data_IF_811523096587
#
_entry.id   IF_811523096587
#
_cell.length_a   1.000
_cell.length_b   1.000
_cell.length_c   1.000
_cell.angle_alpha   90.00
_cell.angle_beta   90.00
_cell.angle_gamma   90.00
#
_symmetry.space_group_name_H-M   'P 1'
#
loop_
_entity.id
_entity.type
_entity.pdbx_description
1 polymer ?
#
# COMPACT_ATOMS: atom_id res chain seq x y z
N UNK A 1 2.62 -11.61 -9.26
CA UNK A 1 4.16 -11.98 -8.48
C UNK A 1 3.78 -12.91 -7.13
N UNK A 2 4.46 -13.60 -7.00
CA UNK A 2 4.34 -14.75 -5.54
C UNK A 2 5.33 -15.24 -5.41
N UNK A 3 5.44 -15.36 -3.95
CA UNK A 3 7.22 -15.54 -3.20
C UNK A 3 8.23 -15.04 -3.70
N UNK A 4 8.37 -13.04 -3.57
CA UNK A 4 9.31 -12.86 -4.00
C UNK A 4 10.48 -12.47 -2.85
N UNK A 5 11.51 -11.86 -3.70
CA UNK A 5 12.63 -11.20 -2.73
C UNK A 5 12.80 -12.98 -1.86
N UNK A 6 12.89 -14.08 -2.07
CA UNK A 6 13.66 -15.25 -1.11
C UNK A 6 14.81 -15.04 -1.28
N UNK A 7 16.19 -14.06 -1.61
CA UNK A 7 17.16 -14.25 -1.68
C UNK A 7 17.61 -12.91 -1.00
N UNK A 8 17.32 -11.47 -0.75
CA UNK A 8 17.08 -10.34 -0.29
C UNK A 8 16.52 -9.80 -0.22
N UNK A 9 16.80 -8.12 0.66
CA UNK A 9 16.07 -7.22 1.37
C UNK A 9 16.08 -6.21 1.04
N UNK A 10 15.31 -5.28 1.75
CA UNK A 10 15.59 -4.08 1.21
C UNK A 10 14.66 -3.89 -0.31
N UNK A 11 14.13 -4.21 -0.62
CA UNK A 11 13.50 -4.48 -1.95
C UNK A 11 11.68 -4.77 -2.04
N UNK A 12 11.11 -4.37 -3.01
CA UNK A 12 10.06 -4.74 -3.10
C UNK A 12 9.52 -5.79 -4.27
N UNK A 13 8.70 -6.30 -4.62
CA UNK A 13 8.11 -7.03 -5.57
C UNK A 13 7.63 -6.35 -7.26
N UNK A 14 7.75 -5.20 -6.71
CA UNK A 14 7.96 -3.98 -7.92
C UNK A 14 8.66 -2.71 -7.11
N UNK A 15 9.80 -2.49 -7.53
CA UNK A 15 10.87 -1.37 -7.41
C UNK A 15 10.85 -0.59 -8.16
N UNK A 16 11.23 0.68 -8.00
CA UNK A 16 11.74 1.50 -8.94
C UNK A 16 12.24 3.09 -7.93
N UNK A 17 13.15 2.90 -8.91
CA UNK A 17 14.39 4.18 -8.03
C UNK A 17 14.49 5.71 -8.84
N UNK A 18 13.92 6.67 -8.61
CA UNK A 18 13.61 8.03 -8.66
C UNK A 18 14.97 9.18 -8.54
N UNK A 19 16.01 8.52 -8.40
CA UNK A 19 17.19 9.68 -7.64
C UNK A 19 17.74 10.92 -8.80
N UNK A 20 17.28 11.17 -10.31
CA UNK A 20 17.20 12.33 -11.17
C UNK A 20 15.83 13.19 -10.29
N UNK A 21 15.35 12.73 -9.41
CA UNK A 21 13.84 13.84 -8.79
C UNK A 21 13.10 14.20 -9.83
N UNK A 22 12.73 13.75 -10.78
CA UNK A 22 11.67 13.96 -11.63
C UNK A 22 10.68 13.45 -11.70
N UNK A 23 9.52 13.63 -12.25
CA UNK A 23 8.13 12.91 -12.27
C UNK A 23 7.99 11.92 -13.42
N UNK A 24 8.08 10.87 -13.13
CA UNK A 24 8.59 9.63 -14.56
C UNK A 24 7.56 9.23 -15.68
N UNK A 25 6.46 9.58 -14.32
CA UNK A 25 5.15 9.61 -15.44
C UNK A 25 4.46 7.93 -15.50
N UNK A 26 5.22 6.82 -14.46
CA UNK A 26 5.34 5.56 -14.54
C UNK A 26 3.71 5.35 -13.84
N UNK A 27 3.67 3.91 -14.66
CA UNK A 27 1.95 3.53 -14.06
C UNK A 27 2.43 2.04 -13.29
N UNK A 28 2.31 1.56 -12.54
CA UNK A 28 1.95 0.56 -11.50
C UNK A 28 0.70 0.39 -11.21
N UNK A 29 0.37 -1.11 -12.31
CA UNK A 29 -1.37 -1.18 -12.48
C UNK A 29 -1.64 -2.35 -12.57
N UNK A 30 -2.85 -2.97 -12.22
CA UNK A 30 -3.92 -4.60 -12.09
C UNK A 30 -2.71 -5.75 -12.31
N UNK A 31 -1.91 -5.68 -10.54
CA UNK A 31 -0.90 -6.30 -10.12
C UNK A 31 -1.72 -7.30 -9.45
N UNK A 32 -1.61 -8.71 -8.83
CA UNK A 32 -1.64 -9.74 -7.91
C UNK A 32 -0.09 -9.66 -7.08
N UNK A 33 0.01 -9.21 -6.04
CA UNK A 33 1.30 -9.26 -5.62
C UNK A 33 0.75 -10.19 -4.21
N UNK A 34 1.78 -11.81 -4.17
CA UNK A 34 1.69 -12.19 -2.82
C UNK A 34 2.76 -12.61 -2.29
N UNK A 35 3.13 -12.12 -0.77
CA UNK A 35 4.29 -12.66 -0.45
C UNK A 35 5.30 -12.28 -0.65
N UNK A 36 5.47 -11.13 -0.15
CA UNK A 36 6.92 -10.58 -0.41
C UNK A 36 7.21 -10.82 0.74
N UNK A 37 8.75 -11.50 0.68
CA UNK A 37 9.34 -12.74 1.84
C UNK A 37 10.37 -11.76 2.26
N UNK A 38 11.52 -11.61 1.72
CA UNK A 38 13.04 -11.00 2.28
C UNK A 38 13.60 -12.22 2.90
N UNK A 39 14.92 -11.68 3.06
CA UNK A 39 16.33 -13.06 3.98
C UNK A 39 17.15 -11.64 4.05
N UNK A 40 17.98 -11.77 5.05
CA UNK A 40 19.19 -11.03 5.18
C UNK A 40 20.12 -12.18 6.00
N UNK A 41 21.58 -12.22 5.98
CA UNK A 41 22.87 -12.60 6.66
C UNK A 41 23.22 -11.80 7.41
N UNK A 42 23.62 -12.49 8.79
CA UNK A 42 23.57 -11.94 9.85
C UNK A 42 25.52 -11.54 10.28
N UNK A 43 26.25 -10.80 10.17
CA UNK A 43 27.43 -11.02 10.00
C UNK A 43 27.76 -12.04 11.06
N UNK A 44 27.23 -12.91 11.68
CA UNK A 44 27.93 -14.60 12.23
C UNK A 44 27.32 -15.61 11.47
N UNK A 45 26.68 -15.55 9.97
CA UNK A 45 26.40 -16.17 9.22
C UNK A 45 25.01 -16.80 9.42
N UNK A 46 24.34 -16.35 10.28
CA UNK A 46 23.17 -16.67 10.16
C UNK A 46 21.71 -15.96 9.44
N UNK A 47 21.11 -16.45 9.10
CA UNK A 47 19.73 -16.74 8.04
C UNK A 47 18.86 -16.14 8.95
N UNK A 48 18.02 -14.68 8.31
CA UNK A 48 17.07 -14.24 9.15
C UNK A 48 16.32 -13.93 8.27
N UNK A 49 14.75 -14.57 8.17
CA UNK A 49 13.54 -14.47 7.69
C UNK A 49 12.30 -14.63 7.68
N UNK A 50 11.27 -14.17 7.63
CA UNK A 50 10.92 -13.37 6.38
C UNK A 50 11.78 -11.67 7.36
N UNK A 51 12.49 -10.79 6.38
CA UNK A 51 13.03 -9.61 6.67
C UNK A 51 12.58 -8.85 5.53
N UNK A 52 12.24 -7.60 6.05
CA UNK A 52 12.83 -6.31 5.54
C UNK A 52 12.02 -6.37 3.78
N UNK A 53 10.64 -6.41 3.55
CA UNK A 53 10.59 -6.18 1.92
C UNK A 53 9.06 -6.10 1.65
N UNK A 54 8.56 -5.14 0.72
CA UNK A 54 7.60 -4.58 0.78
C UNK A 54 6.96 -5.52 -0.25
N UNK A 55 5.28 -5.13 -0.63
CA UNK A 55 4.65 -5.34 -1.78
C UNK A 55 5.54 -4.34 -3.44
N UNK A 56 5.17 -3.34 -3.08
CA UNK A 56 5.42 -1.97 -4.16
C UNK A 56 6.27 -0.99 -3.32
N UNK A 57 7.91 -1.02 -4.05
CA UNK A 57 8.44 0.06 -3.26
C UNK A 57 8.93 0.66 -3.98
N UNK A 58 8.52 2.36 -4.32
CA UNK A 58 8.93 3.40 -4.20
C UNK A 58 9.90 3.79 -3.53
N UNK A 59 11.63 3.58 -4.12
CA UNK A 59 12.37 3.60 -3.53
C UNK A 59 12.86 5.14 -3.53
N UNK A 60 14.06 5.39 -3.23
CA UNK A 60 14.55 7.03 -3.28
C UNK A 60 13.89 7.39 -4.38
N UNK A 61 13.03 8.71 -4.25
CA UNK A 61 13.08 9.56 -4.27
C UNK A 61 11.60 9.30 -5.94
N UNK A 62 11.63 8.16 -6.15
CA UNK A 62 10.34 8.04 -6.91
C UNK A 62 9.47 8.63 -7.33
N UNK A 63 9.29 9.30 -8.24
CA UNK A 63 8.21 10.56 -8.00
C UNK A 63 7.10 10.70 -9.53
N UNK A 64 5.80 11.38 -9.33
CA UNK A 64 5.09 11.17 -10.32
C UNK A 64 4.19 9.65 -10.78
N UNK A 65 4.73 8.59 -9.59
CA UNK A 65 4.12 7.10 -10.35
C UNK A 65 2.63 7.21 -10.22
N UNK A 66 1.99 6.72 -10.83
CA UNK A 66 0.29 5.93 -10.80
C UNK A 66 0.31 4.55 -9.92
N UNK A 67 0.56 4.34 -9.22
CA UNK A 67 -0.26 3.01 -8.53
C UNK A 67 -1.51 2.91 -8.47
N UNK A 68 -2.31 2.04 -9.57
CA UNK A 68 -3.24 1.67 -9.55
C UNK A 68 -3.99 0.46 -9.64
N UNK A 69 -5.03 0.25 -8.79
CA UNK A 69 -5.76 -1.31 -9.41
C UNK A 69 -5.30 -2.29 -9.01
N UNK A 70 -4.21 -2.25 -8.20
CA UNK A 70 -3.03 -3.57 -7.34
C UNK A 70 -4.12 -4.50 -6.28
N UNK A 71 -3.46 -5.37 -5.92
CA UNK A 71 -3.79 -6.42 -5.27
C UNK A 71 -2.62 -6.63 -4.34
N UNK A 72 -2.65 -6.20 -3.01
CA UNK A 72 -0.87 -6.94 -2.55
C UNK A 72 -0.74 -7.36 -1.31
N UNK A 73 -0.40 -8.70 -1.12
CA UNK A 73 -1.07 -8.91 0.22
C UNK A 73 -0.14 -10.49 0.94
N UNK A 74 -0.10 -10.24 2.01
CA UNK A 74 1.00 -11.29 2.75
C UNK A 74 2.61 -10.48 2.99
N UNK A 75 2.70 -9.30 2.87
CA UNK A 75 3.91 -8.73 2.69
C UNK A 75 4.70 -8.78 4.20
N UNK A 76 5.83 -8.54 4.21
CA UNK A 76 6.79 -8.44 5.91
C UNK A 76 6.81 -7.03 6.24
N UNK A 77 7.20 -6.12 5.57
CA UNK A 77 7.27 -5.04 6.04
C UNK A 77 6.34 -3.73 5.93
N UNK A 78 5.74 -3.55 4.56
CA UNK A 78 4.63 -3.33 4.40
C UNK A 78 3.70 -3.29 2.75
N UNK A 79 2.69 -3.18 2.71
CA UNK A 79 2.31 -3.23 1.06
C UNK A 79 2.43 -2.06 -0.02
N UNK A 80 2.92 -1.18 0.77
CA UNK A 80 3.67 0.04 -0.18
C UNK A 80 4.86 0.34 1.18
N UNK A 81 5.89 0.63 0.22
CA UNK A 81 6.94 1.83 0.40
C UNK A 81 6.99 3.06 0.09
N UNK A 82 7.15 4.18 0.82
CA UNK A 82 7.10 5.52 -0.21
C UNK A 82 8.76 6.23 0.18
N UNK A 83 9.48 6.31 -0.69
CA UNK A 83 11.17 7.05 0.04
C UNK A 83 11.72 8.03 -0.33
N UNK A 84 11.28 9.09 -0.16
CA UNK A 84 11.79 10.51 -0.72
C UNK A 84 10.77 11.33 -1.76
N UNK A 85 10.13 10.23 -2.56
CA UNK A 85 9.52 10.68 -3.82
C UNK A 85 8.12 11.58 -3.49
N UNK A 86 7.91 12.37 -4.52
CA UNK A 86 6.97 13.44 -4.59
C UNK A 86 5.84 12.68 -5.39
N UNK A 87 4.56 13.49 -5.31
CA UNK A 87 3.22 13.56 -6.58
C UNK A 87 3.35 12.05 -6.87
N UNK A 88 2.98 11.07 -5.89
CA UNK A 88 2.48 9.65 -6.45
C UNK A 88 1.48 9.81 -6.23
N UNK A 89 0.23 8.81 -6.78
CA UNK A 89 -1.19 8.47 -6.53
C UNK A 89 -1.33 7.26 -6.55
N UNK A 90 -1.22 6.96 -5.01
CA UNK A 90 -1.94 5.70 -4.96
C UNK A 90 -3.46 5.21 -4.83
N UNK A 91 -4.03 4.87 -5.62
CA UNK A 91 -5.66 4.84 -6.07
C UNK A 91 -6.16 3.46 -6.37
N UNK A 92 -7.07 3.43 -5.82
CA UNK A 92 -8.11 1.90 -6.02
C UNK A 92 -7.17 0.65 -5.80
N UNK A 93 -6.47 0.69 -4.66
CA UNK A 93 -5.58 -0.58 -4.70
C UNK A 93 -6.57 -0.94 -3.41
N UNK A 94 -6.02 -2.87 -3.28
CA UNK A 94 -5.95 -3.62 -1.97
C UNK A 94 -5.02 -3.89 -1.39
N UNK A 95 -4.88 -3.65 -0.44
CA UNK A 95 -3.79 -4.16 0.20
C UNK A 95 -4.37 -5.01 1.86
N UNK A 96 -3.50 -5.98 1.88
CA UNK A 96 -4.00 -7.21 3.00
C UNK A 96 -2.87 -7.58 3.54
N UNK A 97 -3.07 -7.84 4.58
CA UNK A 97 -2.11 -8.54 6.11
C UNK A 97 -0.70 -8.21 5.94
N UNK A 98 -0.28 -7.21 5.58
CA UNK A 98 1.62 -6.92 5.83
C UNK A 98 1.94 -7.16 7.55
N UNK A 99 2.84 -7.47 7.38
CA UNK A 99 2.59 -8.20 8.67
C UNK A 99 3.42 -7.27 9.85
N UNK A 100 4.05 -6.25 9.71
CA UNK A 100 5.06 -4.76 10.09
C UNK A 100 3.93 -3.59 10.02
N UNK A 101 3.97 -3.49 9.25
CA UNK A 101 2.79 -2.05 8.83
C UNK A 101 2.44 -2.44 7.10
N UNK A 102 1.32 -1.41 7.38
CA UNK A 102 0.65 -1.78 5.99
C UNK A 102 1.24 -0.59 4.87
N UNK A 103 1.70 0.90 5.62
CA UNK A 103 1.90 1.41 4.56
C UNK A 103 3.25 2.18 5.24
N UNK A 104 4.30 2.00 4.25
CA UNK A 104 5.46 2.53 5.21
C UNK A 104 6.15 3.93 4.46
N UNK A 105 6.27 5.34 4.96
CA UNK A 105 6.23 5.95 4.36
C UNK A 105 7.76 6.93 5.13
N UNK A 106 8.39 7.31 4.08
CA UNK A 106 10.00 7.21 4.68
C UNK A 106 10.40 8.88 4.00
N UNK A 107 9.95 9.92 4.40
CA UNK A 107 10.48 11.36 4.03
C UNK A 107 12.01 11.11 4.44
N UNK A 108 13.00 11.71 3.41
CA UNK A 108 14.29 11.83 3.30
C UNK A 108 14.67 13.62 3.90
N UNK A 109 13.77 14.37 3.22
CA UNK A 109 13.92 15.38 3.50
C UNK A 109 12.66 16.21 2.75
N UNK A 110 12.27 17.67 2.40
CA UNK A 110 11.27 18.49 2.33
C UNK A 110 11.17 17.87 0.69
N UNK A 111 11.84 17.89 0.04
CA UNK A 111 11.09 17.16 -1.47
C UNK A 111 9.88 16.12 -1.16
N UNK A 112 10.04 15.04 -0.55
CA UNK A 112 8.54 14.06 -0.50
C UNK A 112 7.65 15.02 -0.28
N UNK A 113 6.90 15.32 -0.94
CA UNK A 113 5.14 16.20 -0.70
C UNK A 113 4.73 15.48 -1.71
N UNK A 114 3.28 16.43 -1.94
CA UNK A 114 2.21 16.34 -2.97
C UNK A 114 1.52 14.45 -3.24
N UNK A 115 2.07 13.82 -2.45
CA UNK A 115 1.92 12.48 -2.57
C UNK A 115 0.02 12.40 -2.23
N UNK A 116 -1.05 11.60 -2.66
CA UNK A 116 -1.89 11.41 -2.69
C UNK A 116 -2.64 9.74 -2.21
N UNK A 117 -3.13 9.52 -1.38
CA UNK A 117 -3.72 8.07 -1.21
C UNK A 117 -4.91 8.34 -0.78
N UNK A 118 -5.66 7.93 -2.00
CA UNK A 118 -7.07 7.83 -2.13
C UNK A 118 -8.30 6.52 -2.76
N UNK A 119 -9.36 6.07 -1.93
CA UNK A 119 -10.10 4.90 -2.57
C UNK A 119 -8.98 3.64 -2.83
N UNK A 120 -8.44 3.26 -1.67
CA UNK A 120 -7.87 2.35 -1.46
C UNK A 120 -8.54 1.45 -0.64
N UNK A 121 -8.27 -0.05 -0.01
CA UNK A 121 -9.07 -0.92 0.86
C UNK A 121 -7.34 -1.30 1.77
N UNK A 122 -7.66 -1.14 2.61
CA UNK A 122 -6.66 -1.37 3.31
C UNK A 122 -7.40 -2.39 4.94
N UNK A 123 -6.42 -3.76 4.75
CA UNK A 123 -7.17 -4.66 5.72
C UNK A 123 -5.93 -5.30 6.55
N UNK A 124 -5.93 -5.67 7.87
CA UNK A 124 -5.07 -6.57 8.25
C UNK A 124 -5.63 -7.33 9.24
N UNK A 125 -5.06 -8.20 9.95
CA UNK A 125 -5.22 -9.01 10.91
C UNK A 125 -4.92 -9.03 12.34
N UNK A 126 -3.79 -8.72 12.49
CA UNK A 126 -2.85 -7.86 13.70
C UNK A 126 -2.60 -6.36 14.24
N UNK A 127 -3.61 -6.99 15.19
CA UNK A 127 -4.07 -5.07 16.16
C UNK A 127 -2.46 -4.70 16.82
N UNK A 128 -1.26 -5.33 16.58
CA UNK A 128 -0.31 -4.88 17.19
C UNK A 128 0.42 -4.92 15.47
N UNK A 129 0.14 -4.91 14.40
CA UNK A 129 0.60 -3.83 13.34
C UNK A 129 0.62 -2.86 13.00
N UNK A 130 1.04 -1.77 12.20
CA UNK A 130 0.89 -0.38 12.25
C UNK A 130 -0.06 -0.15 11.08
N UNK A 131 -0.84 1.07 11.15
CA UNK A 131 -1.45 1.39 9.76
C UNK A 131 -0.64 2.03 8.53
N UNK A 132 -0.39 3.28 8.81
CA UNK A 132 0.79 3.64 8.71
C UNK A 132 1.85 3.99 9.30
N UNK A 133 3.03 4.17 8.85
CA UNK A 133 4.36 4.20 9.44
C UNK A 133 4.78 5.53 8.88
N UNK A 134 5.28 6.23 9.99
CA UNK A 134 6.50 7.03 8.86
C UNK A 134 7.18 7.95 10.50
N UNK A 135 8.34 7.97 10.36
CA UNK A 135 9.36 8.91 11.25
C UNK A 135 8.96 10.12 11.47
N UNK A 136 8.70 10.95 10.26
CA UNK A 136 8.10 12.03 10.07
C UNK A 136 6.51 12.32 10.00
N UNK A 137 5.91 12.91 11.34
CA UNK A 137 4.74 13.88 11.50
C UNK A 137 4.23 14.99 10.79
N UNK A 138 5.01 15.27 9.60
CA UNK A 138 4.49 16.24 9.25
C UNK A 138 2.87 16.15 8.23
N UNK A 139 2.05 17.12 8.50
CA UNK A 139 0.91 16.69 7.71
C UNK A 139 0.94 17.70 5.99
N UNK A 140 1.79 18.42 6.05
CA UNK A 140 1.94 18.99 4.55
C UNK A 140 2.56 18.06 3.53
N UNK A 141 2.92 16.72 3.89
CA UNK A 141 3.53 15.75 2.86
C UNK A 141 2.48 15.15 2.19
N UNK A 142 1.09 15.47 2.41
CA UNK A 142 0.31 14.73 1.32
C UNK A 142 -0.40 15.81 1.09
N UNK A 143 -0.95 15.62 -0.25
CA UNK A 143 -1.77 16.79 -0.60
C UNK A 143 -3.32 15.92 -0.54
N UNK A 144 -3.67 14.88 -0.35
CA UNK A 144 -5.11 14.00 -0.40
C UNK A 144 -4.44 12.58 0.34
N UNK A 145 -4.92 12.34 1.26
CA UNK A 145 -5.67 11.03 2.12
C UNK A 145 -7.18 10.95 2.29
N UNK A 146 -7.71 10.17 1.65
CA UNK A 146 -9.36 10.35 1.76
C UNK A 146 -9.69 9.08 0.97
N UNK A 147 -10.84 8.92 1.19
CA UNK A 147 -11.91 7.77 0.62
C UNK A 147 -11.49 6.31 0.66
N UNK A 148 -10.71 6.31 1.66
CA UNK A 148 -10.14 4.86 1.92
C UNK A 148 -11.10 3.67 2.68
N UNK A 149 -11.17 2.60 2.68
CA UNK A 149 -11.91 1.64 3.45
C UNK A 149 -10.72 1.02 4.41
N UNK A 150 -10.95 1.20 5.31
CA UNK A 150 -9.97 0.41 6.62
C UNK A 150 -10.77 -0.94 7.26
N UNK A 151 -10.13 -1.47 7.39
CA UNK A 151 -10.32 -2.94 8.10
C UNK A 151 -9.62 -3.73 9.41
N UNK A 152 -9.47 -3.66 10.38
CA UNK A 152 -8.81 -4.53 11.13
C UNK A 152 -9.67 -5.79 11.61
N UNK A 153 -9.21 -6.92 11.07
CA UNK A 153 -9.86 -8.38 11.72
C UNK A 153 -9.76 -8.72 12.84
N UNK A 154 -11.30 -8.88 13.57
CA UNK A 154 -11.09 -9.13 15.02
C UNK A 154 -11.30 -7.94 15.99
N UNK A 155 -11.35 -7.10 15.68
CA UNK A 155 -11.18 -5.33 16.52
C UNK A 155 -11.27 -4.50 15.63
N UNK A 156 -11.88 -3.19 16.46
CA UNK A 156 -12.11 -2.18 15.96
C UNK A 156 -10.61 -0.60 15.71
N UNK A 157 -10.53 -0.92 14.49
CA UNK A 157 -9.22 -0.18 14.54
C UNK A 157 -9.34 1.58 15.12
N UNK A 158 -10.45 2.29 15.29
CA UNK A 158 -10.80 3.12 16.12
C UNK A 158 -10.20 3.18 17.82
N UNK A 159 -11.05 2.04 18.21
CA UNK A 159 -9.84 1.90 19.82
C UNK A 159 -8.86 0.88 19.94
N UNK A 160 -7.75 1.69 18.66
CA UNK A 160 -6.68 1.60 19.30
C UNK A 160 -5.85 2.58 19.62
N UNK A 161 -5.81 2.79 21.09
CA UNK A 161 -5.13 3.33 21.42
C UNK A 161 -3.27 3.20 21.83
N UNK A 162 -3.11 3.79 20.77
CA UNK A 162 -1.40 3.61 20.08
C UNK A 162 -1.31 4.47 18.68
N UNK A 163 0.18 4.93 18.48
CA UNK A 163 0.23 5.48 17.95
C UNK A 163 0.29 4.20 16.11
N UNK A 164 -0.90 4.37 15.51
CA UNK A 164 -0.79 3.76 14.26
C UNK A 164 -0.86 4.55 13.40
N UNK A 165 -0.58 5.66 13.00
CA UNK A 165 -0.67 6.31 12.03
C UNK A 165 0.68 7.93 12.22
N UNK A 166 1.15 8.50 11.37
CA UNK A 166 2.28 9.37 11.37
C UNK A 166 1.93 10.74 12.15
N UNK A 167 0.88 11.14 12.98
CA UNK A 167 -0.04 11.67 13.73
C UNK A 167 -0.57 11.48 14.88
N UNK A 168 -0.16 10.22 15.19
CA UNK A 168 -0.74 9.41 16.19
C UNK A 168 -1.81 8.00 16.22
N UNK A 169 -2.85 8.22 17.36
CA UNK A 169 -3.89 7.47 16.97
C UNK A 169 -4.69 7.54 15.49
N UNK A 170 -5.33 6.47 15.39
CA UNK A 170 -6.77 6.63 13.86
C UNK A 170 -7.83 8.06 14.16
N UNK A 171 -7.81 8.89 15.15
CA UNK A 171 -8.93 9.45 15.70
C UNK A 171 -7.99 10.78 15.40
N UNK A 172 -7.07 10.91 16.04
CA UNK A 172 -5.95 11.83 15.93
C UNK A 172 -5.70 12.27 14.39
N UNK A 173 -5.38 11.48 13.25
CA UNK A 173 -5.54 11.00 12.21
C UNK A 173 -6.75 12.02 11.22
N UNK A 174 -8.22 11.56 11.11
CA UNK A 174 -9.21 12.27 11.37
C UNK A 174 -8.86 13.34 11.51
N UNK A 175 -8.71 13.69 12.88
CA UNK A 175 -8.56 15.02 13.43
C UNK A 175 -7.80 16.03 12.99
N UNK A 176 -6.71 15.89 12.23
CA UNK A 176 -5.45 16.40 10.91
C UNK A 176 -6.57 16.93 10.02
N UNK A 177 -7.34 15.98 9.69
CA UNK A 177 -7.94 16.39 8.35
C UNK A 177 -7.73 15.09 6.91
N UNK A 178 -7.20 14.19 7.59
CA UNK A 178 -7.31 13.18 6.47
C UNK A 178 -8.48 11.96 6.78
N UNK A 179 -8.86 11.78 5.74
CA UNK A 179 -9.72 10.47 6.02
C UNK A 179 -10.75 10.85 6.25
N UNK A 180 -11.42 12.33 6.22
CA UNK A 180 -12.75 12.45 6.74
C UNK A 180 -13.92 12.13 5.79
N UNK A 181 -13.72 10.84 4.44
CA UNK A 181 -14.61 10.78 3.85
C UNK A 181 -14.64 8.97 3.95
N UNK A 182 -13.45 8.51 4.54
CA UNK A 182 -13.11 7.19 5.18
C UNK A 182 -14.17 6.34 5.96
N UNK A 183 -14.15 5.03 5.34
CA UNK A 183 -15.34 4.18 6.10
C UNK A 183 -13.69 2.91 7.13
N UNK A 184 -14.34 2.86 8.29
CA UNK A 184 -14.04 1.71 9.09
C UNK A 184 -15.47 0.70 8.57
N UNK A 185 -14.93 -0.41 8.16
CA UNK A 185 -16.22 -1.66 7.29
C UNK A 185 -15.77 -2.46 6.38
N UNK A 186 -16.25 -3.87 6.70
CA UNK A 186 -15.88 -4.79 6.11
C UNK A 186 -16.19 -4.63 4.82
N UNK A 187 -14.96 -5.08 3.75
CA UNK A 187 -14.40 -4.89 2.46
C UNK A 187 -15.23 -6.06 1.87
N UNK A 188 -16.10 -7.05 2.70
CA UNK A 188 -16.83 -8.04 2.14
C UNK A 188 -16.20 -8.80 0.75
N UNK A 189 -15.09 -8.86 1.29
CA UNK A 189 -14.22 -9.80 -0.13
C UNK A 189 -15.01 -11.29 -0.14
N UNK A 190 -14.80 -12.03 -1.20
CA UNK A 190 -15.61 -13.26 -1.88
C UNK A 190 -14.93 -14.35 -1.20
N UNK A 191 -13.52 -14.54 -1.64
CA UNK A 191 -12.89 -15.59 -1.03
C UNK A 191 -11.65 -15.39 -0.13
N UNK A 192 -11.29 -14.43 0.36
CA UNK A 192 -10.20 -13.73 0.67
C UNK A 192 -9.31 -15.28 1.09
N UNK A 193 -9.60 -16.18 1.90
CA UNK A 193 -8.48 -17.61 1.64
C UNK A 193 -8.52 -18.06 1.24
N UNK A 194 -8.89 -18.31 -0.42
CA UNK A 194 -8.71 -18.61 -1.68
C UNK A 194 -7.21 -17.27 -2.47
N UNK A 195 -6.78 -16.36 -1.86
CA UNK A 195 -6.42 -15.08 -2.28
C UNK A 195 -7.67 -14.36 -3.58
N UNK A 196 -8.87 -14.57 -3.41
CA UNK A 196 -10.04 -13.73 -4.13
C UNK A 196 -10.21 -12.62 -3.50
N UNK A 197 -9.66 -11.21 -3.39
CA UNK A 197 -10.13 -10.50 -3.02
C UNK A 197 -10.91 -9.46 -3.90
N UNK A 198 -11.89 -10.17 -4.75
CA UNK A 198 -13.33 -9.23 -5.67
C UNK A 198 -14.15 -9.13 -4.31
N UNK A 199 -14.97 -8.37 -4.89
CA UNK A 199 -15.38 -7.30 -3.30
C UNK A 199 -17.10 -8.26 -3.83
N UNK A 200 -17.87 -8.51 -2.60
CA UNK A 200 -19.22 -8.92 -2.98
C UNK A 200 -20.17 -7.32 -3.44
N UNK A 201 -21.08 -7.43 -4.05
CA UNK A 201 -22.18 -6.61 -4.71
C UNK A 201 -22.48 -5.59 -4.16
N UNK A 202 -22.64 -5.78 -1.98
CA UNK A 202 -22.71 -5.29 -0.99
C UNK A 202 -21.79 -4.28 -0.32
N UNK A 203 -20.82 -4.57 -1.01
CA UNK A 203 -19.40 -4.23 0.03
C UNK A 203 -19.41 -2.32 0.09
N UNK A 204 -19.05 -1.75 0.93
CA UNK A 204 -18.88 -0.42 1.43
C UNK A 204 -17.85 -0.02 0.51
N UNK A 205 -17.64 -0.42 0.11
CA UNK A 205 -16.05 0.11 -0.85
C UNK A 205 -16.30 0.96 -1.82
N UNK A 206 -17.89 0.55 -2.38
CA UNK A 206 -18.56 1.02 -3.70
C UNK A 206 -19.15 2.46 -3.33
N UNK A 207 -19.61 2.66 -2.72
CA UNK A 207 -19.83 3.99 -1.92
C UNK A 207 -18.84 4.89 -1.82
N UNK A 208 -17.37 4.23 -1.77
CA UNK A 208 -16.15 5.27 -1.82
C UNK A 208 -15.72 5.65 -3.31
N UNK A 209 -16.38 4.96 -4.34
CA UNK A 209 -16.35 4.99 -5.33
C UNK A 209 -15.09 4.12 -5.90
N UNK A 210 -14.77 2.95 -5.29
CA UNK A 210 -13.95 1.64 -5.53
C UNK A 210 -14.29 1.09 -6.91
N UNK A 211 -13.10 0.97 -7.41
CA UNK A 211 -13.69 0.16 -8.81
C UNK A 211 -13.28 -0.84 -9.01
N UNK A 212 -14.25 -1.43 -9.65
CA UNK A 212 -13.94 -3.66 -9.71
C UNK A 212 -12.41 -3.85 -10.03
N UNK A 213 -11.12 -4.14 -9.39
CA UNK A 213 -10.20 -4.56 -10.20
C UNK A 213 -10.15 -5.89 -11.09
N UNK A 214 -10.24 -5.86 -12.60
CA UNK A 214 -10.29 -6.52 -13.44
C UNK A 214 -9.41 -8.03 -13.07
N UNK A 215 -9.34 -8.46 -12.24
CA UNK A 215 -8.48 -9.57 -11.54
C UNK A 215 -8.48 -10.48 -12.92
N UNK A 216 -9.44 -10.97 -13.95
CA UNK A 216 -9.09 -11.78 -15.08
C UNK A 216 -8.13 -11.16 -15.80
N UNK A 217 -7.42 -9.70 -16.19
CA UNK A 217 -6.39 -9.15 -17.03
C UNK A 217 -5.22 -8.86 -16.10
N UNK A 218 -5.05 -9.25 -15.08
CA UNK A 218 -3.84 -9.68 -14.38
C UNK A 218 -2.49 -10.14 -14.88
N UNK A 219 -1.84 -10.05 -15.27
CA UNK A 219 -0.60 -11.06 -15.16
C UNK A 219 -0.48 -10.81 -17.05
N UNK A 220 0.77 -11.21 -17.63
CA UNK A 220 1.23 -11.16 -19.09
C UNK A 220 0.42 -11.23 -20.20
N UNK A 221 -0.40 -12.34 -20.12
CA UNK A 221 -1.72 -12.87 -21.02
C UNK A 221 -2.96 -11.75 -20.82
N UNK A 222 -3.44 -11.38 -19.53
CA UNK A 222 -4.34 -10.41 -19.69
C UNK A 222 -4.83 -8.95 -19.86
N UNK A 223 -3.33 -8.60 -20.46
CA UNK A 223 -3.44 -6.91 -21.46
C UNK A 223 -3.33 -7.44 -22.01
N UNK A 224 -4.74 -7.65 -23.30
CA UNK A 224 -4.36 -7.65 -24.75
C UNK A 224 -4.35 -5.44 -24.89
N UNK A 225 -3.48 -5.35 -25.54
CA UNK A 225 -3.12 -3.86 -25.98
C UNK A 225 -4.30 -2.84 -26.56
N UNK A 226 -5.72 -3.62 -26.45
CA UNK A 226 -6.75 -2.46 -26.56
C UNK A 226 -6.74 -1.70 -25.94
N UNK A 227 -6.52 -0.25 -26.09
CA UNK A 227 -6.46 0.86 -26.30
C UNK A 227 -5.76 1.82 -26.35
N UNK A 228 -4.60 2.32 -27.39
CA UNK A 228 -3.75 2.97 -27.86
C UNK A 228 -4.42 4.50 -26.93
N UNK A 229 -3.64 4.91 -25.83
CA UNK A 229 -3.93 6.21 -26.01
C UNK A 229 -3.95 7.12 -27.17
N UNK A 230 -5.00 7.85 -27.79
CA UNK A 230 -5.14 8.27 -28.92
C UNK A 230 -3.88 9.85 -28.12
N UNK A 231 -3.23 10.25 -28.97
CA UNK A 231 -2.52 11.89 -28.64
C UNK A 231 -3.23 12.94 -28.61
#
# INVERSE_FOLDING_TARGET
>A
MRRTNLETNDTGAIETLGRDQQDTGNIIRYNLILDSVGMVSTPEGKIVTPYFTWGIYLDDYSSGTTVFGNIVARTVNGGICVHGGKNNLFENNIFVDASVEQIRLQPRDDFMQGNRFVRNIVVYSKPESTLIFSWDNRRDRFAEWDYNLYWLRGADLRGINRRITPLGTFEEWLKAGFDAHSLVADPLFVAPEKDDYRLRRDSPAWKLGFRAIPVEKIGYRGWRGENRIRQ
#
